data_IF_038440944623
#
_entry.id   IF_038440944623
#
_cell.length_a   1.000
_cell.length_b   1.000
_cell.length_c   1.000
_cell.angle_alpha   90.00
_cell.angle_beta   90.00
_cell.angle_gamma   90.00
#
_symmetry.space_group_name_H-M   'P 1'
#
loop_
_entity.id
_entity.type
_entity.pdbx_description
1 polymer ?
#
# COMPACT_ATOMS: atom_id res chain seq x y z
N UNK A 1 20.99 -29.14 -26.31
CA UNK A 1 20.68 -28.26 -26.69
C UNK A 1 18.90 -28.31 -26.85
N UNK A 2 17.83 -27.91 -25.65
CA UNK A 2 16.74 -27.54 -25.94
C UNK A 2 16.14 -26.49 -24.08
N UNK A 3 16.15 -26.04 -24.34
CA UNK A 3 15.93 -24.70 -23.60
C UNK A 3 14.54 -24.92 -22.73
N UNK A 4 14.38 -24.83 -20.97
CA UNK A 4 13.38 -24.26 -20.05
C UNK A 4 11.86 -24.51 -20.96
N UNK A 5 11.52 -24.64 -19.57
CA UNK A 5 10.01 -23.45 -19.24
C UNK A 5 9.41 -23.75 -17.40
N UNK A 6 9.90 -23.01 -17.37
CA UNK A 6 9.93 -22.51 -16.16
C UNK A 6 8.16 -22.16 -15.18
N UNK A 7 7.37 -23.11 -15.19
CA UNK A 7 5.76 -22.87 -14.83
C UNK A 7 5.62 -21.51 -13.67
N UNK A 8 5.48 -20.25 -13.93
CA UNK A 8 5.22 -19.41 -13.13
C UNK A 8 4.19 -19.41 -12.44
N UNK A 9 4.02 -20.42 -11.61
CA UNK A 9 2.47 -20.17 -10.93
C UNK A 9 1.73 -19.48 -10.31
N UNK A 10 0.68 -18.39 -11.40
CA UNK A 10 0.32 -17.14 -10.84
C UNK A 10 -0.68 -17.54 -10.22
N UNK A 11 -0.10 -16.54 -8.99
CA UNK A 11 -1.26 -16.94 -7.95
C UNK A 11 -2.90 -16.74 -7.76
N UNK A 12 -3.68 -17.72 -6.98
CA UNK A 12 -4.90 -17.57 -7.66
C UNK A 12 -5.92 -16.42 -7.15
N UNK A 13 -6.12 -15.76 -7.74
CA UNK A 13 -6.87 -14.65 -8.09
C UNK A 13 -8.14 -15.12 -6.67
N UNK A 14 -8.44 -14.76 -6.05
CA UNK A 14 -9.69 -15.21 -5.37
C UNK A 14 -10.35 -13.76 -5.05
N UNK A 15 -11.55 -13.96 -6.18
CA UNK A 15 -12.12 -12.46 -6.73
C UNK A 15 -12.33 -12.04 -4.95
N UNK A 16 -12.15 -10.94 -4.52
CA UNK A 16 -12.75 -10.46 -3.50
C UNK A 16 -13.78 -9.08 -3.68
N UNK A 17 -14.74 -9.46 -3.62
CA UNK A 17 -15.62 -8.56 -3.41
C UNK A 17 -15.16 -6.92 -2.86
N UNK A 18 -15.42 -6.20 -4.06
CA UNK A 18 -15.17 -4.24 -3.89
C UNK A 18 -16.35 -3.76 -3.01
N UNK A 19 -16.32 -3.83 -1.42
CA UNK A 19 -16.63 -3.57 -0.84
C UNK A 19 -16.13 -2.80 -0.03
N UNK A 20 -17.26 -1.25 0.44
CA UNK A 20 -16.48 -0.37 1.69
C UNK A 20 -17.01 -1.05 2.62
N UNK A 21 -15.67 -0.42 3.54
CA UNK A 21 -16.00 -1.37 5.30
C UNK A 21 -16.41 -0.21 6.14
N UNK A 22 -16.93 -0.77 7.57
CA UNK A 22 -17.49 0.28 8.08
C UNK A 22 -16.98 1.89 7.71
N UNK A 23 -15.77 1.86 7.59
CA UNK A 23 -14.92 3.29 7.45
C UNK A 23 -15.16 3.75 6.03
N UNK A 24 -15.80 3.52 5.34
CA UNK A 24 -16.23 4.05 4.13
C UNK A 24 -15.05 4.02 3.06
N UNK A 25 -14.28 2.85 2.76
CA UNK A 25 -12.83 2.59 2.39
C UNK A 25 -12.97 1.16 1.91
N UNK A 26 -12.06 1.00 0.38
CA UNK A 26 -12.13 0.02 -0.26
C UNK A 26 -10.72 -0.58 -0.18
N UNK A 27 -10.29 -1.62 -0.42
CA UNK A 27 -8.57 -1.78 -0.13
C UNK A 27 -8.01 -1.40 -1.69
N UNK A 28 -7.00 -1.14 -2.14
CA UNK A 28 -6.48 -0.96 -3.24
C UNK A 28 -6.06 -2.51 -3.82
N UNK A 29 -6.34 -3.40 -3.17
CA UNK A 29 -6.25 -4.28 -3.52
C UNK A 29 -7.14 -5.17 -4.70
N UNK A 30 -8.60 -4.63 -3.92
CA UNK A 30 -9.75 -4.94 -4.28
C UNK A 30 -10.58 -4.38 -5.52
N UNK A 31 -9.90 -3.41 -5.59
CA UNK A 31 -9.92 -2.07 -6.64
C UNK A 31 -9.28 -2.41 -8.34
N UNK A 32 -7.76 -3.29 -7.42
CA UNK A 32 -7.34 -3.92 -8.71
C UNK A 32 -7.84 -5.00 -9.38
N UNK A 33 -8.37 -5.68 -8.52
CA UNK A 33 -9.13 -7.15 -8.91
C UNK A 33 -10.59 -6.56 -9.40
N UNK A 34 -10.81 -5.58 -9.13
CA UNK A 34 -11.92 -5.46 -9.46
C UNK A 34 -12.49 -4.92 -11.10
N UNK A 35 -11.26 -4.13 -11.45
CA UNK A 35 -10.91 -3.31 -12.73
C UNK A 35 -10.05 -4.56 -13.65
N UNK A 36 -9.90 -5.99 -12.88
CA UNK A 36 -9.04 -6.75 -13.80
C UNK A 36 -7.47 -6.09 -14.34
N UNK A 37 -6.88 -5.09 -14.16
CA UNK A 37 -6.12 -4.67 -15.38
C UNK A 37 -5.09 -3.18 -14.18
N UNK A 38 -4.18 -3.62 -15.02
CA UNK A 38 -2.68 -2.79 -14.20
C UNK A 38 -3.30 -1.17 -14.12
N UNK A 39 -2.93 -0.53 -12.88
CA UNK A 39 -3.85 1.39 -12.29
C UNK A 39 -2.50 1.63 -14.20
N UNK A 40 -3.24 3.32 -14.76
CA UNK A 40 -2.44 3.75 -15.45
C UNK A 40 -1.69 4.57 -14.51
N UNK A 41 -0.52 5.34 -15.12
CA UNK A 41 0.09 6.35 -15.34
C UNK A 41 -0.30 7.27 -13.89
N UNK A 42 -1.30 8.00 -14.36
CA UNK A 42 -2.20 9.21 -13.56
C UNK A 42 -2.65 8.53 -12.17
N UNK A 43 -3.20 7.50 -12.29
CA UNK A 43 -3.68 7.13 -10.77
C UNK A 43 -2.41 6.50 -10.24
N UNK A 44 -1.69 6.20 -10.72
CA UNK A 44 -0.25 5.72 -10.02
C UNK A 44 0.73 7.13 -9.19
N UNK A 45 0.28 8.72 -9.92
CA UNK A 45 0.21 9.57 -9.17
C UNK A 45 0.18 10.13 -8.28
N UNK A 46 -1.21 10.19 -8.42
CA UNK A 46 -2.13 10.38 -7.39
C UNK A 46 -2.38 9.46 -6.16
N UNK A 47 -2.35 7.81 -6.62
CA UNK A 47 -2.03 7.82 -5.84
C UNK A 47 -0.62 7.70 -4.36
N UNK A 48 0.54 8.10 -5.43
CA UNK A 48 1.47 8.07 -4.59
C UNK A 48 1.53 9.57 -3.77
N UNK A 49 0.90 10.42 -4.26
CA UNK A 49 0.44 11.80 -3.63
C UNK A 49 0.20 11.66 -2.72
N UNK A 50 -1.33 11.05 -2.67
CA UNK A 50 -2.40 11.10 -1.65
C UNK A 50 -1.46 10.30 -0.43
N UNK A 51 -0.81 9.25 -0.47
CA UNK A 51 -0.07 8.56 0.21
C UNK A 51 0.98 9.45 1.19
N UNK A 52 1.43 10.17 0.03
CA UNK A 52 2.45 10.95 1.14
C UNK A 52 2.27 11.96 1.50
N UNK A 53 0.71 12.49 1.07
CA UNK A 53 0.30 13.40 1.93
C UNK A 53 -0.26 13.12 3.22
N UNK A 54 -0.94 11.57 2.77
CA UNK A 54 -1.82 10.93 3.99
C UNK A 54 -0.49 10.58 5.36
N UNK A 55 0.85 10.10 5.11
CA UNK A 55 1.93 10.09 5.72
C UNK A 55 2.60 11.26 6.49
N UNK A 56 2.62 12.54 5.71
CA UNK A 56 3.29 13.66 6.15
C UNK A 56 2.10 14.20 7.25
N UNK A 57 0.90 13.91 7.01
CA UNK A 57 0.02 14.12 8.56
C UNK A 57 0.19 13.37 9.52
N UNK A 58 0.37 12.03 9.17
CA UNK A 58 0.40 11.09 10.27
C UNK A 58 1.57 11.13 11.02
N UNK A 59 2.52 12.02 10.68
CA UNK A 59 4.34 12.22 10.96
C UNK A 59 3.84 13.65 11.47
N UNK A 60 3.24 14.53 11.22
CA UNK A 60 2.78 15.47 12.21
C UNK A 60 2.21 15.38 13.44
N UNK A 61 1.54 14.01 13.30
CA UNK A 61 0.59 14.28 14.84
C UNK A 61 1.35 13.16 15.69
N UNK A 62 1.71 12.19 15.14
CA UNK A 62 2.52 11.09 16.23
C UNK A 62 3.26 10.01 15.21
N UNK A 63 4.73 10.88 15.12
CA UNK A 63 5.71 9.74 14.38
C UNK A 63 5.96 8.69 14.84
N UNK A 64 5.59 7.82 15.98
CA UNK A 64 5.87 6.30 16.78
C UNK A 64 4.57 5.46 16.33
N UNK A 65 3.25 6.04 15.11
CA UNK A 65 2.48 5.42 15.26
C UNK A 65 2.27 5.18 13.53
N UNK A 66 2.86 5.57 12.84
CA UNK A 66 3.32 5.66 11.06
C UNK A 66 4.14 4.40 10.92
N UNK A 67 3.21 2.96 10.16
CA UNK A 67 3.92 2.10 9.86
C UNK A 67 4.75 1.97 8.61
N UNK A 68 5.56 1.05 8.13
CA UNK A 68 5.49 0.99 6.21
C UNK A 68 4.13 -0.04 5.80
N UNK A 69 3.96 0.72 4.87
CA UNK A 69 3.13 -0.38 4.16
C UNK A 69 3.82 -1.32 3.05
N UNK A 70 4.08 -2.52 3.18
CA UNK A 70 4.69 -3.63 2.78
C UNK A 70 3.72 -3.99 1.51
N UNK A 71 2.42 -4.35 1.53
CA UNK A 71 1.71 -5.10 0.92
C UNK A 71 0.47 -3.92 0.19
N UNK A 72 -0.22 -4.53 -1.30
CA UNK A 72 -1.36 -3.31 -1.55
C UNK A 72 -2.94 -3.52 -0.79
N UNK A 73 -2.73 -4.63 -0.58
CA UNK A 73 -4.36 -4.65 0.39
C UNK A 73 -4.25 -4.04 2.34
N UNK A 74 -3.16 -3.44 2.05
CA UNK A 74 -2.72 -2.67 3.11
C UNK A 74 -3.12 -0.89 2.76
N UNK A 75 -3.51 -0.48 1.44
CA UNK A 75 -3.70 0.29 1.30
C UNK A 75 -5.18 0.97 0.66
N UNK A 76 -5.78 1.77 1.92
CA UNK A 76 -7.66 1.77 2.18
C UNK A 76 -7.64 3.35 1.83
N UNK A 77 -8.27 3.25 0.28
CA UNK A 77 -8.96 4.81 -0.57
C UNK A 77 -10.67 4.65 -0.38
N UNK A 78 -10.62 6.55 0.44
CA UNK A 78 -12.32 6.28 0.68
C UNK A 78 -12.99 6.38 -0.42
N UNK A 79 -13.96 6.90 -0.36
CA UNK A 79 -14.95 7.02 -1.52
C UNK A 79 -14.49 8.68 -2.29
N UNK A 80 -14.06 9.45 -1.23
CA UNK A 80 -13.51 10.46 -1.60
C UNK A 80 -12.38 10.50 -2.68
N UNK A 81 -11.33 9.72 -2.49
CA UNK A 81 -10.53 9.47 -3.41
C UNK A 81 -8.86 9.79 -2.28
N UNK A 82 -9.52 9.63 -1.68
CA UNK A 82 -8.10 9.95 -0.19
C UNK A 82 -7.67 8.57 0.34
N UNK A 83 -6.34 8.66 0.35
CA UNK A 83 -5.66 7.89 1.48
C UNK A 83 -6.14 7.67 3.29
N UNK A 84 -7.03 6.44 3.80
CA UNK A 84 -7.84 6.55 4.90
C UNK A 84 -6.32 6.44 5.62
N UNK A 85 -6.07 6.99 6.84
CA UNK A 85 -5.03 6.86 7.86
C UNK A 85 -4.73 5.11 8.28
N UNK A 86 -5.69 5.12 8.36
CA UNK A 86 -5.97 3.33 8.54
C UNK A 86 -4.62 2.49 7.54
N UNK A 87 -4.03 3.06 6.74
CA UNK A 87 -2.73 2.91 5.79
C UNK A 87 -1.94 2.47 6.52
N UNK A 88 -1.72 3.66 7.31
CA UNK A 88 -0.44 3.80 7.86
C UNK A 88 -0.65 3.84 9.46
N UNK A 89 -1.39 2.99 9.87
CA UNK A 89 -1.52 2.72 11.47
C UNK A 89 -1.52 1.21 11.47
N UNK A 90 -0.51 0.88 12.61
CA UNK A 90 -0.15 -0.66 13.24
C UNK A 90 -1.31 -0.97 13.23
N UNK A 91 -2.05 -2.06 11.95
CA UNK A 91 -3.11 -2.69 12.79
C UNK A 91 -2.21 -3.88 13.62
N UNK A 92 -2.78 -4.20 14.90
CA UNK A 92 -2.17 -4.60 15.98
C UNK A 92 -1.25 -5.96 15.41
N UNK A 93 -1.99 -6.68 14.53
CA UNK A 93 -1.48 -8.06 13.87
C UNK A 93 -0.45 -7.71 13.10
N UNK A 94 -0.02 -6.65 12.63
CA UNK A 94 1.35 -6.64 11.52
C UNK A 94 2.12 -5.81 12.59
N UNK A 95 2.49 -5.93 13.63
CA UNK A 95 3.62 -5.60 13.97
C UNK A 95 4.74 -6.42 14.17
N UNK A 96 5.04 -6.99 12.91
CA UNK A 96 6.21 -7.40 12.09
C UNK A 96 7.54 -5.84 11.64
N UNK A 97 8.43 -6.02 12.82
CA UNK A 97 9.81 -5.94 12.54
C UNK A 97 10.15 -4.35 11.95
N UNK A 98 10.13 -2.59 12.46
CA UNK A 98 10.09 -1.92 11.98
C UNK A 98 11.79 -1.87 11.67
N UNK A 99 11.57 -1.95 9.77
CA UNK A 99 12.85 -2.13 9.52
C UNK A 99 13.08 -0.26 9.33
N UNK A 100 13.82 0.22 10.06
CA UNK A 100 14.59 1.27 10.08
C UNK A 100 15.43 1.63 8.86
N UNK A 101 14.83 2.00 7.83
CA UNK A 101 15.48 3.22 6.53
C UNK A 101 15.82 3.97 6.53
N UNK A 102 16.87 4.72 7.40
CA UNK A 102 18.07 5.64 7.24
C UNK A 102 19.05 5.62 7.73
N UNK A 103 19.96 4.28 6.76
CA UNK A 103 21.60 5.15 7.18
C UNK A 103 21.89 5.94 6.07
N UNK A 104 22.21 7.33 7.29
CA UNK A 104 22.80 8.39 7.47
C UNK A 104 24.13 8.38 6.53
N UNK A 105 24.38 8.85 5.57
CA UNK A 105 25.64 8.95 5.04
C UNK A 105 25.52 10.41 5.47
N UNK A 106 26.53 10.36 6.38
CA UNK A 106 27.13 11.48 6.99
C UNK A 106 28.62 11.51 6.22
N UNK A 107 28.41 11.66 4.81
CA UNK A 107 29.73 12.25 3.96
C UNK A 107 30.25 13.29 4.21
N UNK A 108 31.34 13.52 5.27
CA UNK A 108 32.34 14.77 5.44
C UNK A 108 33.01 14.68 4.28
N UNK A 109 33.22 15.67 3.17
CA UNK A 109 34.71 16.47 3.01
C UNK A 109 34.22 17.59 2.22
#
# INVERSE_FOLDING_TARGET
>A
MASDVSVTAKPKQVMRKCTLDENGCVSLLDILNSFNAPINEEHAWALCFQCAQCFKSAAASDKNKCVLVDSVDQVFVSKEGTIHPKTLLATAENAGEVVVWWSEQASKE
#
